data_IF_174081313826
#
_entry.id   IF_174081313826
#
_cell.length_a   1.000
_cell.length_b   1.000
_cell.length_c   1.000
_cell.angle_alpha   90.00
_cell.angle_beta   90.00
_cell.angle_gamma   90.00
#
_symmetry.space_group_name_H-M   'P 1'
#
loop_
_entity.id
_entity.type
_entity.pdbx_description
1 polymer ?
#
# COMPACT_ATOMS: atom_id res chain seq x y z
N UNK A 1 16.13 17.65 -4.24
CA UNK A 1 16.69 18.36 -3.21
C UNK A 1 15.84 18.85 -2.33
N UNK A 2 16.38 19.06 -1.13
CA UNK A 2 16.29 19.89 -0.10
C UNK A 2 16.23 21.99 -0.07
N UNK A 3 15.18 22.44 0.93
CA UNK A 3 15.62 23.62 0.97
C UNK A 3 16.16 24.27 2.49
N UNK A 4 17.01 24.65 2.65
CA UNK A 4 18.11 24.30 3.70
C UNK A 4 18.19 25.73 4.12
N UNK A 5 18.15 26.30 5.93
CA UNK A 5 18.62 27.35 6.17
C UNK A 5 20.13 27.59 6.69
N UNK A 6 20.89 28.13 6.25
CA UNK A 6 22.41 27.84 6.33
C UNK A 6 22.72 29.85 6.85
N UNK A 7 23.04 30.21 7.91
CA UNK A 7 23.21 31.41 8.48
C UNK A 7 22.26 32.63 8.16
N UNK A 8 20.84 32.03 8.18
CA UNK A 8 19.76 33.13 7.55
C UNK A 8 19.23 33.38 6.41
N UNK A 9 19.89 32.29 5.28
CA UNK A 9 19.93 32.30 3.87
C UNK A 9 19.46 30.80 3.34
N UNK A 10 18.50 31.33 2.38
CA UNK A 10 18.07 29.42 1.89
C UNK A 10 18.48 29.16 0.79
N UNK A 11 19.50 27.68 1.07
CA UNK A 11 20.10 27.23 0.58
C UNK A 11 19.58 25.92 -0.28
N UNK A 12 19.15 25.71 -1.73
CA UNK A 12 18.99 24.61 -2.54
C UNK A 12 19.71 23.60 -2.35
N UNK A 13 19.92 22.68 -1.99
CA UNK A 13 20.67 21.01 -2.40
C UNK A 13 20.81 21.15 -3.65
N UNK A 14 21.61 20.06 -3.94
CA UNK A 14 21.63 19.59 -4.92
C UNK A 14 20.27 18.99 -5.63
N UNK A 15 19.87 18.52 -7.07
CA UNK A 15 18.79 17.91 -7.39
C UNK A 15 18.84 16.03 -6.39
N UNK A 16 17.57 15.45 -6.10
CA UNK A 16 17.91 13.81 -5.36
C UNK A 16 17.89 13.29 -6.72
N UNK A 17 19.06 12.05 -6.51
CA UNK A 17 18.93 10.95 -7.01
C UNK A 17 17.60 10.38 -7.05
N UNK A 18 16.83 9.88 -8.22
CA UNK A 18 15.51 8.58 -8.10
C UNK A 18 16.47 7.32 -7.37
N UNK A 19 15.89 6.52 -6.36
CA UNK A 19 15.85 5.47 -5.96
C UNK A 19 15.20 4.60 -7.16
N UNK A 20 15.65 3.72 -8.13
CA UNK A 20 14.74 3.10 -8.86
C UNK A 20 14.49 1.60 -8.40
N UNK A 21 15.03 1.04 -7.68
CA UNK A 21 14.65 -0.50 -6.99
C UNK A 21 14.17 -0.09 -5.32
N UNK A 22 12.67 -0.09 -5.33
CA UNK A 22 12.05 0.29 -4.12
C UNK A 22 12.97 -0.94 -3.09
N UNK A 23 13.27 -1.50 -3.26
CA UNK A 23 13.88 -2.46 -2.04
C UNK A 23 15.31 -1.75 -1.24
N UNK A 24 16.05 -0.98 -2.01
CA UNK A 24 17.01 -0.06 -1.56
C UNK A 24 16.59 0.53 -0.26
N UNK A 25 15.07 0.96 -0.57
CA UNK A 25 14.61 1.97 0.87
C UNK A 25 14.41 0.56 1.75
N UNK A 26 15.22 0.83 3.17
CA UNK A 26 14.96 -0.26 4.36
C UNK A 26 13.70 -0.30 4.71
N UNK A 27 13.20 -1.06 5.02
CA UNK A 27 11.93 -1.57 5.77
C UNK A 27 12.11 -1.15 7.10
N UNK A 28 11.27 -0.24 7.91
CA UNK A 28 11.46 -0.14 9.43
C UNK A 28 10.60 -1.35 9.66
N UNK A 29 9.86 -1.91 9.24
CA UNK A 29 9.18 -3.13 10.49
C UNK A 29 10.58 -3.96 10.07
N UNK A 30 11.40 -4.33 9.49
CA UNK A 30 12.29 -5.15 9.69
C UNK A 30 14.00 -4.82 9.83
N UNK A 31 14.01 -3.84 10.45
CA UNK A 31 15.65 -3.08 11.06
C UNK A 31 15.38 -2.78 12.50
N UNK A 32 13.86 -3.47 12.88
CA UNK A 32 13.91 -3.35 14.15
C UNK A 32 13.53 -1.88 15.23
N UNK A 33 12.86 -0.96 14.06
CA UNK A 33 13.11 0.54 14.14
C UNK A 33 11.72 1.11 15.19
N UNK A 34 10.54 0.27 15.58
CA UNK A 34 9.56 0.45 16.25
C UNK A 34 9.67 -0.98 17.53
N UNK A 35 10.37 -1.49 17.61
CA UNK A 35 10.72 -2.70 18.72
C UNK A 35 10.91 -1.84 20.21
N UNK A 36 11.69 -1.12 20.13
CA UNK A 36 12.63 -0.68 21.93
C UNK A 36 10.71 0.26 22.21
N UNK A 37 10.12 0.87 20.90
CA UNK A 37 9.11 1.46 21.64
C UNK A 37 7.93 0.62 21.39
N UNK A 38 7.67 -0.41 20.86
CA UNK A 38 6.66 -1.32 21.44
C UNK A 38 6.70 -2.16 22.74
N UNK A 39 7.90 -2.39 22.97
CA UNK A 39 8.71 -3.00 24.04
C UNK A 39 7.90 -2.14 25.39
N UNK A 40 7.96 -0.68 25.35
CA UNK A 40 7.75 0.33 26.46
C UNK A 40 6.06 0.30 26.53
N UNK A 41 5.37 0.02 25.77
CA UNK A 41 4.06 0.95 25.34
C UNK A 41 3.62 -0.47 25.35
N UNK A 42 3.28 -1.24 25.68
CA UNK A 42 2.64 -2.91 25.56
C UNK A 42 1.31 -2.34 25.53
N UNK A 43 0.20 -1.27 25.84
CA UNK A 43 -0.54 -1.01 26.19
C UNK A 43 -2.01 -0.30 25.15
N UNK A 44 -0.43 -0.07 24.11
CA UNK A 44 -1.05 0.42 22.66
C UNK A 44 -1.20 -0.72 21.71
N UNK A 45 -2.28 -0.36 21.27
CA UNK A 45 -3.01 -1.22 19.69
C UNK A 45 -2.22 -0.75 18.32
N UNK A 46 -1.75 -1.40 18.01
CA UNK A 46 -0.82 -0.64 16.73
C UNK A 46 -1.08 -0.83 15.61
N UNK A 47 -1.07 0.15 14.78
CA UNK A 47 -1.64 0.12 13.25
C UNK A 47 -0.12 0.23 12.58
N UNK A 48 -0.51 -0.15 11.11
CA UNK A 48 0.96 -0.28 10.76
C UNK A 48 0.48 0.54 9.49
N UNK A 49 1.14 0.83 8.50
CA UNK A 49 0.99 1.16 6.97
C UNK A 49 1.45 0.41 5.82
N UNK A 50 1.76 -0.37 5.33
CA UNK A 50 2.27 -1.29 3.88
C UNK A 50 2.15 -0.80 2.49
N UNK A 51 3.09 -0.71 2.22
CA UNK A 51 2.98 -0.37 0.63
C UNK A 51 3.91 -1.35 0.26
N UNK A 52 3.37 -2.12 -0.77
CA UNK A 52 3.26 -3.61 -1.85
C UNK A 52 3.92 -2.64 -3.39
N UNK A 53 3.65 -1.75 -3.76
CA UNK A 53 3.93 -1.22 -4.84
C UNK A 53 3.74 -0.07 -4.78
N UNK A 54 4.32 1.31 -5.23
CA UNK A 54 5.02 2.51 -5.65
C UNK A 54 4.35 3.21 -6.68
N UNK A 55 3.54 3.92 -7.07
CA UNK A 55 2.98 4.84 -8.24
C UNK A 55 1.77 4.61 -8.85
N UNK A 56 0.85 5.32 -9.99
CA UNK A 56 -0.09 4.84 -10.29
C UNK A 56 -0.30 5.37 -11.85
N UNK A 57 -0.39 3.95 -13.06
CA UNK A 57 -0.52 4.51 -14.13
C UNK A 57 -1.60 5.53 -15.37
N UNK A 58 -2.68 5.88 -13.91
CA UNK A 58 -3.44 6.19 -14.50
C UNK A 58 -3.09 8.09 -14.33
N UNK A 59 -3.94 9.09 -15.15
CA UNK A 59 -4.00 10.15 -16.08
C UNK A 59 -4.89 10.63 -15.36
N UNK A 60 -5.85 10.66 -14.47
CA UNK A 60 -7.79 10.90 -14.06
C UNK A 60 -7.22 12.45 -13.98
N UNK A 61 -7.88 13.14 -14.47
CA UNK A 61 -7.94 14.62 -14.58
C UNK A 61 -7.95 15.80 -13.61
N UNK A 62 -9.03 15.03 -11.86
CA UNK A 62 -8.71 15.58 -10.53
C UNK A 62 -7.84 14.78 -9.77
N UNK A 63 -6.96 13.98 -10.08
CA UNK A 63 -6.12 13.31 -9.20
C UNK A 63 -4.12 14.07 -9.54
N UNK A 64 -3.83 14.07 -8.58
CA UNK A 64 -2.14 14.47 -8.58
C UNK A 64 -1.28 13.07 -8.97
N UNK A 65 -1.37 11.98 -9.08
CA UNK A 65 -0.77 10.82 -8.01
C UNK A 65 -0.46 10.36 -9.12
N UNK A 66 -0.59 10.25 -10.15
CA UNK A 66 -0.34 10.43 -11.96
C UNK A 66 0.89 11.02 -12.32
N UNK A 67 0.75 12.34 -11.87
CA UNK A 67 1.69 13.99 -11.84
C UNK A 67 2.79 13.20 -11.39
N UNK A 68 2.71 13.01 -10.23
CA UNK A 68 3.60 12.82 -8.87
C UNK A 68 4.77 11.66 -9.26
N UNK A 69 4.10 10.59 -9.85
CA UNK A 69 4.89 9.11 -9.71
C UNK A 69 5.16 9.02 -11.35
N UNK A 70 4.95 10.02 -12.18
CA UNK A 70 4.92 9.74 -13.73
C UNK A 70 4.57 8.89 -14.15
N UNK A 71 3.22 8.57 -14.05
CA UNK A 71 2.82 7.27 -14.63
C UNK A 71 3.30 5.88 -14.29
N UNK A 72 4.68 5.72 -13.84
CA UNK A 72 5.59 4.71 -13.14
C UNK A 72 4.88 3.93 -12.37
N UNK A 73 4.77 2.52 -12.57
CA UNK A 73 4.62 1.62 -11.29
C UNK A 73 5.87 0.79 -10.72
N UNK A 74 6.33 0.99 -9.89
CA UNK A 74 7.57 0.99 -8.93
C UNK A 74 6.78 -0.56 -8.03
N UNK A 75 7.34 -2.31 -8.10
CA UNK A 75 6.95 -3.05 -6.90
C UNK A 75 8.42 -3.15 -6.02
N UNK A 76 7.95 -3.55 -4.91
CA UNK A 76 8.86 -4.35 -3.85
C UNK A 76 9.18 -5.53 -4.19
N UNK A 77 10.03 -5.95 -3.71
CA UNK A 77 10.17 -7.67 -3.75
C UNK A 77 9.25 -8.06 -3.02
N UNK A 78 9.25 -9.36 -3.65
CA UNK A 78 7.58 -9.96 -2.93
C UNK A 78 7.63 -10.61 -1.81
N UNK A 79 9.23 -11.65 -1.35
CA UNK A 79 9.56 -12.27 -0.26
C UNK A 79 9.70 -10.72 0.92
N UNK A 80 10.19 -9.35 0.51
CA UNK A 80 9.71 -8.11 1.44
C UNK A 80 8.73 -7.88 2.09
N UNK A 81 7.85 -8.03 1.04
CA UNK A 81 6.38 -7.79 0.83
C UNK A 81 5.56 -8.84 1.86
N UNK A 82 6.09 -10.10 2.28
CA UNK A 82 5.83 -11.34 2.97
C UNK A 82 6.19 -11.66 3.84
N UNK A 83 7.61 -10.94 4.34
CA UNK A 83 8.23 -10.60 5.83
C UNK A 83 7.78 -9.80 6.60
N UNK A 84 7.51 -8.50 5.60
CA UNK A 84 6.58 -7.38 6.61
C UNK A 84 5.21 -7.63 7.19
N UNK A 85 4.12 -8.74 6.36
CA UNK A 85 3.42 -9.20 6.75
C UNK A 85 3.43 -10.38 7.84
N UNK A 86 4.34 -10.98 7.90
CA UNK A 86 4.58 -11.89 9.16
C UNK A 86 4.86 -10.77 10.13
N UNK A 87 6.06 -9.80 10.05
CA UNK A 87 6.32 -8.98 10.48
C UNK A 87 4.95 -8.53 11.66
N UNK A 88 3.98 -8.05 10.98
CA UNK A 88 3.11 -7.44 11.41
C UNK A 88 1.86 -8.21 12.51
N UNK A 89 1.91 -9.81 11.93
CA UNK A 89 1.33 -10.57 12.51
C UNK A 89 2.17 -11.17 13.71
N UNK A 90 3.33 -11.55 13.59
CA UNK A 90 4.04 -11.35 15.19
C UNK A 90 4.28 -10.71 16.69
N UNK A 91 3.73 -8.91 15.81
CA UNK A 91 4.02 -8.20 16.68
C UNK A 91 2.35 -7.47 16.88
N UNK A 92 1.48 -8.43 16.84
CA UNK A 92 0.46 -8.37 17.09
C UNK A 92 -0.06 -6.81 16.59
N UNK A 93 0.25 -6.75 15.82
CA UNK A 93 -0.60 -5.23 14.75
C UNK A 93 -2.04 -5.62 14.35
N UNK A 94 -2.64 -4.95 15.15
CA UNK A 94 -4.37 -4.81 15.03
C UNK A 94 -4.91 -4.36 13.72
N UNK A 95 -4.39 -3.56 13.07
CA UNK A 95 -4.25 -2.97 11.43
C UNK A 95 -3.31 -2.44 10.51
N UNK A 96 -3.90 -3.07 9.40
CA UNK A 96 -3.22 -2.58 8.08
C UNK A 96 -3.38 -1.67 7.21
N UNK A 97 -3.07 -0.38 7.24
CA UNK A 97 -3.48 0.44 6.07
C UNK A 97 -2.18 0.04 4.61
N UNK A 98 -3.29 -0.65 3.84
CA UNK A 98 -2.04 -0.41 2.41
C UNK A 98 -2.51 0.48 1.45
N UNK A 99 -1.54 0.95 1.99
CA UNK A 99 -0.80 2.70 1.26
C UNK A 99 -0.43 2.61 -0.46
N UNK A 100 -1.07 1.08 -0.90
CA UNK A 100 -0.89 0.90 -2.68
C UNK A 100 -2.07 1.88 -3.52
N UNK A 101 -1.64 2.53 -4.50
CA UNK A 101 -2.87 3.64 -5.31
C UNK A 101 -3.62 2.48 -5.75
N UNK A 102 -3.26 1.15 -6.20
CA UNK A 102 -4.36 0.33 -7.06
C UNK A 102 -3.93 -1.03 -6.83
N UNK A 103 -4.37 -1.36 -5.91
CA UNK A 103 -4.34 -3.20 -5.21
C UNK A 103 -5.19 -3.90 -5.79
N UNK A 104 -5.02 -5.00 -6.27
CA UNK A 104 -5.34 -5.86 -7.62
C UNK A 104 -4.81 -5.51 -8.84
N UNK A 105 -4.25 -4.51 -9.20
CA UNK A 105 -3.98 -3.71 -10.40
C UNK A 105 -2.40 -5.11 -11.28
N UNK A 106 -2.13 -6.50 -10.44
CA UNK A 106 -1.03 -7.10 -10.50
C UNK A 106 -1.65 -8.28 -9.89
N UNK A 107 -2.94 -8.75 -10.98
CA UNK A 107 -3.57 -10.04 -10.34
C UNK A 107 -2.92 -11.51 -9.50
N UNK A 108 -2.26 -11.78 -10.24
CA UNK A 108 -1.31 -13.21 -9.55
C UNK A 108 -0.91 -12.62 -8.63
N UNK A 109 -0.07 -11.11 -8.91
CA UNK A 109 0.99 -10.71 -7.47
C UNK A 109 -0.07 -10.62 -5.78
N UNK A 110 -1.05 -9.69 -6.50
CA UNK A 110 -2.13 -9.27 -5.29
C UNK A 110 -2.62 -10.18 -4.79
N UNK A 111 -3.39 -11.03 -5.31
CA UNK A 111 -2.99 -12.51 -4.94
C UNK A 111 -2.82 -13.42 -4.15
N UNK A 112 -1.46 -13.44 -4.81
CA UNK A 112 -0.18 -14.10 -3.49
C UNK A 112 -0.27 -13.29 -2.30
N UNK A 113 0.00 -12.34 -2.32
CA UNK A 113 -0.68 -10.90 -1.24
C UNK A 113 -1.52 -11.35 -0.38
N UNK A 114 -2.81 -11.23 -1.15
CA UNK A 114 -3.74 -11.53 -0.19
C UNK A 114 -3.65 -13.12 0.16
N UNK A 115 -3.35 -14.16 -0.29
CA UNK A 115 -3.37 -15.25 0.37
C UNK A 115 -1.99 -15.23 1.77
N UNK A 116 -1.36 -14.43 1.53
CA UNK A 116 -0.27 -14.39 2.42
C UNK A 116 -0.72 -13.86 3.51
N UNK A 117 -1.37 -12.53 3.74
CA UNK A 117 -1.99 -12.15 4.47
C UNK A 117 -3.34 -12.87 5.28
N UNK A 118 -3.94 -13.69 4.31
CA UNK A 118 -4.90 -14.82 5.45
C UNK A 118 -3.71 -15.78 6.35
N UNK A 119 -3.02 -16.31 5.38
CA UNK A 119 -2.49 -17.20 6.20
C UNK A 119 -1.46 -16.72 7.31
N UNK A 120 -1.41 -15.29 7.41
CA UNK A 120 -0.90 -14.70 8.62
C UNK A 120 -1.72 -14.30 9.50
N UNK A 121 -3.27 -14.21 8.95
CA UNK A 121 -4.44 -13.60 10.07
C UNK A 121 -4.39 -15.00 10.90
N UNK A 122 -4.42 -16.33 9.99
CA UNK A 122 -4.88 -17.36 10.70
C UNK A 122 -3.57 -17.97 11.82
N UNK A 123 -2.93 -17.66 11.24
CA UNK A 123 -1.43 -18.18 12.64
C UNK A 123 -1.28 -16.77 13.30
N UNK A 124 -1.28 -15.69 13.47
CA UNK A 124 -0.97 -14.87 14.53
C UNK A 124 -2.58 -14.66 15.28
N UNK A 125 -3.91 -14.60 15.00
CA UNK A 125 -4.90 -13.85 14.89
C UNK A 125 -5.15 -12.35 14.61
N UNK A 126 -3.74 -11.44 14.35
CA UNK A 126 -3.32 -10.32 13.70
C UNK A 126 -2.91 -10.26 11.96
N UNK A 127 -3.24 -9.03 11.12
CA UNK A 127 -4.58 -8.23 11.55
C UNK A 127 -5.95 -8.52 11.83
N UNK A 128 -6.19 -7.41 13.08
CA UNK A 128 -7.73 -7.91 13.04
C UNK A 128 -8.43 -7.20 11.90
N UNK A 129 -8.05 -6.11 11.02
CA UNK A 129 -8.32 -5.77 9.88
C UNK A 129 -8.00 -4.52 9.23
N UNK A 130 -7.87 -4.00 7.84
CA UNK A 130 -7.19 -3.54 7.46
C UNK A 130 -8.29 -3.08 5.85
N UNK A 131 -7.34 -1.71 5.26
CA UNK A 131 -8.10 -0.46 4.35
C UNK A 131 -7.40 -0.99 2.74
N UNK A 132 -7.93 -1.21 1.69
CA UNK A 132 -6.75 -1.34 0.83
C UNK A 132 -7.79 -0.30 -0.71
N UNK A 133 -7.10 0.37 -1.33
CA UNK A 133 -7.38 1.02 -2.22
C UNK A 133 -7.23 0.51 -3.74
N UNK A 134 -8.26 -0.21 -3.72
CA UNK A 134 -8.49 -1.50 -5.08
C UNK A 134 -8.24 -0.63 -6.46
N UNK A 135 -8.03 -1.42 -7.49
CA UNK A 135 -7.46 -1.13 -8.78
C UNK A 135 -9.32 -0.92 -9.45
N UNK A 136 -9.39 0.12 -10.09
CA UNK A 136 -10.69 0.71 -10.76
C UNK A 136 -11.07 -0.36 -12.15
N UNK A 137 -9.92 -0.86 -12.58
CA UNK A 137 -9.80 -1.37 -14.40
C UNK A 137 -9.56 -2.88 -14.88
N UNK A 138 -10.02 -3.25 -13.31
CA UNK A 138 -9.24 -5.00 -12.74
C UNK A 138 -10.80 -5.77 -12.61
N UNK A 139 -12.00 -5.73 -12.99
CA UNK A 139 -13.18 -5.70 -12.02
C UNK A 139 -13.39 -7.42 -11.61
N UNK A 140 -12.97 -8.44 -12.61
CA UNK A 140 -12.96 -9.94 -12.13
C UNK A 140 -12.23 -9.95 -11.30
N UNK A 141 -10.90 -9.92 -11.13
CA UNK A 141 -9.45 -10.16 -10.71
C UNK A 141 -9.61 -9.92 -9.01
N UNK A 142 -10.42 -8.17 -9.05
CA UNK A 142 -10.45 -7.58 -8.06
C UNK A 142 -11.24 -8.69 -7.13
N UNK A 143 -12.57 -8.76 -7.67
CA UNK A 143 -13.66 -9.18 -7.32
C UNK A 143 -13.45 -10.77 -6.14
N UNK A 144 -12.20 -11.84 -7.54
CA UNK A 144 -11.55 -12.81 -6.89
C UNK A 144 -10.72 -13.18 -5.79
N UNK A 145 -9.72 -11.69 -5.65
CA UNK A 145 -9.16 -11.28 -4.92
C UNK A 145 -10.31 -10.89 -3.23
N UNK A 146 -11.09 -9.84 -3.25
CA UNK A 146 -11.85 -10.02 -2.36
C UNK A 146 -12.81 -10.97 -1.72
N UNK A 147 -13.14 -11.96 -2.64
CA UNK A 147 -14.33 -12.80 -1.84
C UNK A 147 -12.91 -13.86 -1.16
N UNK A 148 -11.59 -13.88 -1.82
CA UNK A 148 -10.72 -15.03 -1.08
C UNK A 148 -10.57 -14.07 0.26
N UNK A 149 -10.15 -12.97 0.26
CA UNK A 149 -10.43 -12.18 1.77
C UNK A 149 -11.47 -12.47 2.65
N UNK A 150 -12.53 -12.26 1.92
CA UNK A 150 -14.02 -12.03 2.64
C UNK A 150 -13.94 -13.86 3.34
N UNK A 151 -14.38 -14.82 2.31
CA UNK A 151 -14.24 -16.12 2.72
C UNK A 151 -13.41 -16.99 3.34
N UNK A 152 -12.08 -16.63 3.11
CA UNK A 152 -11.18 -17.53 3.87
C UNK A 152 -10.44 -16.77 4.85
N UNK A 153 -10.30 -15.69 4.93
CA UNK A 153 -9.84 -14.70 5.80
C UNK A 153 -10.60 -13.95 6.51
N UNK A 154 -11.87 -14.18 6.34
CA UNK A 154 -12.76 -13.54 7.45
C UNK A 154 -12.74 -12.06 8.11
N UNK A 155 -12.17 -11.62 6.40
CA UNK A 155 -12.27 -10.35 6.28
C UNK A 155 -13.47 -9.55 6.62
N UNK A 156 -14.40 -8.72 7.33
CA UNK A 156 -15.15 -8.32 7.51
C UNK A 156 -15.29 -6.44 6.76
N UNK A 157 -14.10 -6.34 6.22
CA UNK A 157 -14.57 -5.26 5.35
C UNK A 157 -14.85 -5.52 3.58
N UNK A 158 -15.31 -4.84 3.09
CA UNK A 158 -16.51 -5.26 1.71
C UNK A 158 -15.03 -4.53 0.66
N UNK A 159 -16.09 -4.49 -0.51
CA UNK A 159 -15.18 -3.93 -1.53
C UNK A 159 -15.49 -2.49 -1.87
N UNK A 160 -15.01 -1.68 -1.67
CA UNK A 160 -14.96 0.01 -1.74
C UNK A 160 -14.66 0.46 -3.59
N UNK A 161 -14.91 0.36 -4.31
CA UNK A 161 -14.60 0.91 -5.60
C UNK A 161 -14.45 2.27 -5.64
N UNK A 162 -13.89 3.10 -6.13
CA UNK A 162 -13.71 4.30 -6.69
C UNK A 162 -14.28 4.90 -7.99
N UNK A 163 -15.87 4.29 -8.35
CA UNK A 163 -15.82 4.79 -9.91
C UNK A 163 -16.08 5.90 -10.22
N UNK A 164 -16.38 6.77 -9.37
CA UNK A 164 -16.23 8.36 -10.04
C UNK A 164 -17.81 8.56 -10.44
N UNK A 165 -18.02 8.06 -11.65
CA UNK A 165 -19.42 8.32 -12.19
C UNK A 165 -19.74 7.18 -12.70
N UNK A 166 -21.11 6.92 -13.19
CA UNK A 166 -21.60 5.82 -14.24
C UNK A 166 -21.83 6.20 -15.45
N UNK A 167 -21.38 7.25 -15.74
CA UNK A 167 -21.64 8.42 -17.09
C UNK A 167 -20.52 8.11 -17.55
N UNK A 168 -20.27 7.72 -19.06
CA UNK A 168 -19.16 7.32 -20.09
C UNK A 168 -18.67 8.90 -20.88
N UNK A 169 -19.28 10.02 -21.07
CA UNK A 169 -18.86 11.38 -20.94
C UNK A 169 -18.16 11.78 -20.24
N UNK A 170 -18.82 11.86 -18.78
CA UNK A 170 -18.18 12.27 -17.51
C UNK A 170 -16.84 11.09 -17.23
N UNK A 171 -16.70 9.95 -17.60
CA UNK A 171 -15.56 9.00 -17.04
C UNK A 171 -14.55 9.76 -18.09
N UNK A 172 -14.83 10.12 -19.51
CA UNK A 172 -14.10 10.44 -20.49
C UNK A 172 -13.32 11.88 -20.47
N UNK A 173 -14.22 12.68 -20.01
CA UNK A 173 -13.56 14.26 -19.66
C UNK A 173 -12.54 13.98 -18.71
N UNK A 174 -13.01 12.97 -17.48
CA UNK A 174 -11.69 12.53 -16.50
C UNK A 174 -11.26 11.97 -16.66
N UNK A 175 -10.90 11.11 -17.69
CA UNK A 175 -9.55 10.56 -17.95
C UNK A 175 -9.77 9.08 -17.70
N UNK A 176 -10.91 9.01 -16.98
CA UNK A 176 -11.37 7.17 -16.42
C UNK A 176 -11.85 6.18 -17.56
N UNK A 177 -10.98 5.51 -17.29
CA UNK A 177 -11.67 3.78 -18.06
C UNK A 177 -12.19 2.99 -17.47
#
# INVERSE_FOLDING_TARGET
GLLINVDGKTVKTGEPLRINELDEIPSPYLTDVFKDLMEKHPEVRWNVTLETNRGCPYQCTFCDWGSLTYNKVKKFDLHRVYQELEWVGRNGCDFISLADANFGMFPERDMMIAEKLISVQKEWKNPQAYTIAWAKNQKQEVVDIVKKLIYEGGSKMGLNLSVQSMDDDVLAIIKRK
#
